data_IF_615255877791
#
_entry.id   IF_615255877791
#
_cell.length_a   1.000
_cell.length_b   1.000
_cell.length_c   1.000
_cell.angle_alpha   90.00
_cell.angle_beta   90.00
_cell.angle_gamma   90.00
#
_symmetry.space_group_name_H-M   'P 1'
#
loop_
_entity.id
_entity.type
_entity.pdbx_description
1 polymer ?
#
# COMPACT_ATOMS: atom_id res chain seq x y z
N UNK A 1 13.25 3.37 -13.06
CA UNK A 1 12.31 4.35 -12.26
C UNK A 1 12.41 3.50 -10.57
N UNK A 2 12.62 4.11 -9.66
CA UNK A 2 12.39 3.25 -8.60
C UNK A 2 10.93 3.56 -7.92
N UNK A 3 10.47 2.78 -8.13
CA UNK A 3 8.80 2.61 -7.78
C UNK A 3 9.05 2.30 -6.38
N UNK A 4 8.61 2.58 -5.37
CA UNK A 4 8.34 2.38 -3.56
C UNK A 4 7.58 0.83 -3.72
N UNK A 5 7.75 -0.41 -3.35
CA UNK A 5 6.91 -1.06 -2.42
C UNK A 5 6.13 -0.96 -1.50
N UNK A 6 5.30 -1.10 -1.25
CA UNK A 6 4.36 -1.27 0.01
C UNK A 6 4.45 -2.19 1.39
N UNK A 7 5.63 -1.66 2.31
CA UNK A 7 5.88 -2.46 3.44
C UNK A 7 5.57 -2.35 4.80
N UNK A 8 4.33 -1.31 4.50
CA UNK A 8 3.37 -1.13 6.07
C UNK A 8 4.09 0.38 6.86
N UNK A 9 5.73 0.70 6.15
CA UNK A 9 6.42 2.11 7.06
C UNK A 9 5.79 3.10 6.59
N UNK A 10 3.90 3.31 6.22
CA UNK A 10 3.73 4.31 4.78
C UNK A 10 1.97 4.07 4.87
N UNK A 11 1.35 5.39 5.32
CA UNK A 11 -0.30 4.93 5.14
C UNK A 11 -0.51 5.06 3.51
N UNK A 12 -1.30 3.65 3.70
CA UNK A 12 -1.71 3.11 2.45
C UNK A 12 -2.49 4.30 1.45
N UNK A 13 -3.10 5.35 2.04
CA UNK A 13 -3.59 5.83 1.36
C UNK A 13 -2.35 7.27 0.37
N UNK A 14 -1.20 7.62 1.45
CA UNK A 14 0.16 8.39 0.57
C UNK A 14 0.75 7.30 -0.14
N UNK A 15 0.68 6.04 0.28
CA UNK A 15 1.40 4.90 -0.76
C UNK A 15 0.37 5.06 -1.94
N UNK A 16 -0.83 4.53 -2.04
CA UNK A 16 -1.32 4.23 -3.39
C UNK A 16 -1.46 5.93 -4.25
N UNK A 17 -1.70 7.14 -3.97
CA UNK A 17 -1.50 8.14 -4.18
C UNK A 17 -0.02 8.68 -5.14
N UNK A 18 0.85 8.02 -4.51
CA UNK A 18 2.27 7.92 -4.86
C UNK A 18 2.56 6.85 -6.11
N UNK A 19 1.94 5.65 -6.29
CA UNK A 19 2.00 4.76 -7.09
C UNK A 19 1.16 5.38 -8.61
N UNK A 20 0.42 5.70 -8.18
CA UNK A 20 -1.10 6.34 -8.75
C UNK A 20 -0.32 7.36 -10.03
N UNK A 21 0.46 7.88 -9.73
CA UNK A 21 1.13 9.48 -10.39
C UNK A 21 1.76 8.74 -11.90
N UNK A 22 2.13 6.89 -11.82
CA UNK A 22 2.34 6.29 -13.29
C UNK A 22 1.37 5.64 -14.09
N UNK A 23 0.06 5.53 -13.59
CA UNK A 23 -1.13 4.69 -13.88
C UNK A 23 -1.02 4.84 -15.49
N UNK A 24 -0.85 5.85 -16.06
CA UNK A 24 -0.63 5.53 -17.38
C UNK A 24 0.20 4.44 -18.27
N UNK A 25 1.11 4.02 -17.16
CA UNK A 25 2.53 2.87 -17.76
C UNK A 25 1.61 1.31 -17.50
N UNK A 26 0.75 1.45 -16.22
CA UNK A 26 0.00 0.24 -15.76
C UNK A 26 -1.06 -0.35 -16.57
N UNK A 27 -1.75 0.53 -17.22
CA UNK A 27 -3.01 -0.03 -17.78
C UNK A 27 -2.63 -0.66 -19.40
N UNK A 28 -1.43 -0.22 -19.84
CA UNK A 28 -0.90 -0.99 -21.05
C UNK A 28 -0.18 -2.07 -20.89
N UNK A 29 0.36 -2.12 -19.82
CA UNK A 29 1.67 -3.32 -19.13
C UNK A 29 1.63 -4.02 -18.14
N UNK A 30 0.65 -3.69 -17.47
CA UNK A 30 0.52 -5.12 -16.51
C UNK A 30 -0.82 -5.23 -15.65
N UNK A 31 -1.55 -5.10 -16.00
CA UNK A 31 -3.04 -5.71 -16.44
C UNK A 31 -4.04 -4.65 -15.64
N UNK A 32 -3.19 -3.67 -15.32
CA UNK A 32 -4.06 -2.55 -14.93
C UNK A 32 -3.58 -1.68 -13.35
N UNK A 33 -3.78 -0.93 -13.09
CA UNK A 33 -3.65 -0.06 -11.71
C UNK A 33 -3.15 -1.51 -10.43
N UNK A 34 -4.56 -1.79 -10.31
CA UNK A 34 -4.77 -2.73 -8.95
C UNK A 34 -3.80 -4.31 -9.04
N UNK A 35 -3.49 -4.97 -10.37
CA UNK A 35 -2.91 -6.09 -10.55
C UNK A 35 -1.36 -5.72 -10.01
N UNK A 36 -1.11 -4.28 -10.79
CA UNK A 36 0.00 -4.05 -10.05
C UNK A 36 0.46 -3.45 -9.13
N UNK A 37 -0.27 -2.72 -8.52
CA UNK A 37 -0.25 -2.26 -6.94
C UNK A 37 -0.24 -3.13 -5.99
N UNK A 38 -1.04 -4.45 -6.34
CA UNK A 38 -0.67 -5.91 -5.23
C UNK A 38 1.05 -6.26 -5.66
N UNK A 39 0.99 -6.49 -7.10
CA UNK A 39 2.37 -6.59 -7.22
C UNK A 39 3.69 -6.04 -6.21
N UNK A 40 3.37 -4.58 -6.28
CA UNK A 40 4.50 -3.97 -5.73
C UNK A 40 3.72 -3.92 -3.52
N UNK A 41 3.23 -4.37 -3.41
CA UNK A 41 3.43 -5.01 -2.09
C UNK A 41 4.53 -6.24 -1.55
N UNK A 42 5.47 -5.79 -0.24
CA UNK A 42 6.01 -6.26 -0.06
C UNK A 42 5.34 -8.26 0.19
N UNK A 43 6.35 -8.96 0.02
CA UNK A 43 5.71 -10.38 -0.33
C UNK A 43 5.06 -11.20 1.79
N UNK A 44 6.10 -10.51 2.58
CA UNK A 44 5.92 -10.76 3.49
C UNK A 44 4.53 -10.24 4.51
N UNK A 45 3.53 -9.28 3.76
CA UNK A 45 2.37 -8.67 4.16
C UNK A 45 1.58 -9.85 3.21
N UNK A 46 0.75 -10.43 3.76
CA UNK A 46 -0.48 -10.94 3.67
C UNK A 46 -1.79 -10.13 3.19
N UNK A 47 -1.72 -10.64 1.83
CA UNK A 47 -3.15 -9.86 1.41
C UNK A 47 -4.35 -11.05 1.00
N UNK A 48 -5.90 -10.83 1.56
CA UNK A 48 -6.66 -11.32 1.29
C UNK A 48 -6.48 -11.81 -0.11
N UNK A 49 -7.03 -13.55 -0.41
CA UNK A 49 -6.84 -14.15 -1.84
C UNK A 49 -7.51 -13.45 -2.97
N UNK A 50 -8.55 -12.37 -2.34
CA UNK A 50 -9.50 -11.57 -3.31
C UNK A 50 -9.48 -10.05 -3.39
N UNK A 51 -8.76 -9.65 -3.90
CA UNK A 51 -8.95 -7.62 -3.88
C UNK A 51 -9.99 -7.49 -4.96
N UNK A 52 -10.68 -7.07 -4.85
CA UNK A 52 -11.81 -6.52 -6.34
C UNK A 52 -11.29 -5.00 -7.18
N UNK A 53 -10.76 -4.48 -6.03
CA UNK A 53 -10.32 -2.84 -6.63
C UNK A 53 -9.51 -2.29 -5.15
N UNK A 54 -9.44 -1.21 -5.50
CA UNK A 54 -8.32 -0.48 -4.86
C UNK A 54 -8.85 0.28 -3.65
N UNK A 55 -10.17 -0.05 -3.14
CA UNK A 55 -10.58 0.15 -1.72
C UNK A 55 -10.06 -0.80 -1.06
N UNK A 56 -10.85 -2.62 -1.42
CA UNK A 56 -10.50 -3.23 -0.75
C UNK A 56 -8.91 -3.44 -0.62
N UNK A 57 -7.76 -3.65 -1.17
CA UNK A 57 -6.80 -3.11 -1.35
C UNK A 57 -6.03 -2.41 -0.22
N UNK A 58 -6.60 -1.07 -0.12
CA UNK A 58 -6.45 -0.43 0.62
C UNK A 58 -6.86 -0.44 2.20
N UNK A 59 -8.09 -1.21 2.44
CA UNK A 59 -8.26 -1.61 3.54
C UNK A 59 -7.87 -2.99 4.13
N UNK A 60 -7.64 -3.69 3.46
CA UNK A 60 -6.99 -4.62 3.62
C UNK A 60 -5.33 -4.36 4.33
N UNK A 61 -4.34 -3.16 3.39
CA UNK A 61 -3.33 -2.69 4.13
C UNK A 61 -3.69 -2.15 5.65
N UNK A 62 -4.68 -1.58 5.69
CA UNK A 62 -5.24 -0.72 6.90
C UNK A 62 -5.39 -1.75 7.79
N UNK A 63 -5.41 -2.76 7.87
CA UNK A 63 -6.00 -3.76 8.88
C UNK A 63 -4.68 -4.54 9.20
N UNK A 64 -3.48 -4.81 8.10
CA UNK A 64 -2.01 -5.14 8.60
C UNK A 64 -1.65 -4.83 9.24
N UNK A 65 -0.87 -5.55 10.54
CA UNK A 65 -0.18 -5.33 11.70
C UNK A 65 0.92 -4.39 11.43
N UNK A 66 1.49 -5.17 10.62
CA UNK A 66 2.86 -3.59 10.13
C UNK A 66 2.20 -2.54 10.20
N UNK A 67 1.28 -2.39 9.65
CA UNK A 67 0.92 -0.64 9.56
C UNK A 67 0.30 -0.28 10.97
N UNK A 68 -0.29 -1.39 11.33
CA UNK A 68 -0.82 -0.87 12.73
C UNK A 68 0.26 -0.73 13.97
N UNK A 69 1.50 -1.01 13.67
CA UNK A 69 2.90 -0.92 14.26
C UNK A 69 2.85 0.37 14.51
N UNK A 70 3.26 0.72 12.43
CA UNK A 70 4.08 2.31 12.10
C UNK A 70 2.96 3.31 12.97
N UNK A 71 1.37 2.69 12.89
CA UNK A 71 0.52 4.00 12.84
C UNK A 71 1.12 4.56 14.71
N UNK A 72 1.30 3.55 15.43
CA UNK A 72 0.62 2.95 16.74
C UNK A 72 2.37 3.76 17.53
N UNK A 73 3.14 3.63 16.84
CA UNK A 73 4.65 3.89 16.97
C UNK A 73 4.77 5.83 16.98
N UNK A 74 4.10 6.13 15.27
CA UNK A 74 4.08 7.27 15.54
C UNK A 74 3.22 8.64 16.00
N UNK A 75 2.18 7.29 16.57
CA UNK A 75 1.06 8.14 17.70
C UNK A 75 1.99 8.84 19.24
N UNK A 76 2.74 8.00 19.67
CA UNK A 76 3.28 7.69 20.76
C UNK A 76 4.35 8.55 20.33
N UNK A 77 5.31 8.60 19.21
CA UNK A 77 6.21 9.53 19.45
C UNK A 77 5.18 11.10 19.08
N UNK A 78 4.24 11.57 18.38
CA UNK A 78 3.81 12.20 18.19
C UNK A 78 2.91 13.13 20.01
N UNK A 79 2.63 12.48 20.82
CA UNK A 79 2.50 12.31 22.39
C UNK A 79 3.94 12.72 23.12
N UNK A 80 5.10 12.70 22.64
CA UNK A 80 5.87 12.97 23.35
C UNK A 80 6.88 14.30 22.41
N UNK A 81 6.25 15.04 21.83
CA UNK A 81 6.44 16.00 21.58
C UNK A 81 5.86 17.45 22.37
#
# INVERSE_FOLDING_TARGET
MDIRKYNGNIHPDEWILDIQKYNYMWEKNYGGFLNTAISLVDPTIKLPTEIRDIEELRNALKENISFTVFKNTNKRKLQSL
#
